data_IF_350470194856
#
_entry.id   IF_350470194856
#
_cell.length_a   1.000
_cell.length_b   1.000
_cell.length_c   1.000
_cell.angle_alpha   90.00
_cell.angle_beta   90.00
_cell.angle_gamma   90.00
#
_symmetry.space_group_name_H-M   'P 1'
#
loop_
_entity.id
_entity.type
_entity.pdbx_description
1 polymer ?
#
# COMPACT_ATOMS: atom_id res chain seq x y z
N UNK A 1 -13.53 42.02 19.85
CA UNK A 1 -13.79 41.26 19.28
C UNK A 1 -13.23 39.47 19.38
N UNK A 2 -13.19 39.04 20.86
CA UNK A 2 -12.39 38.15 21.11
C UNK A 2 -13.30 36.31 21.56
N UNK A 3 -14.22 36.86 22.49
CA UNK A 3 -15.68 35.92 22.36
C UNK A 3 -16.00 35.17 20.70
N UNK A 4 -16.05 35.38 19.87
CA UNK A 4 -16.79 35.17 18.30
C UNK A 4 -15.89 34.34 18.19
N UNK A 5 -14.41 34.92 17.93
CA UNK A 5 -13.57 33.86 17.30
C UNK A 5 -13.06 32.62 18.02
N UNK A 6 -13.29 33.09 19.47
CA UNK A 6 -13.31 31.56 20.42
C UNK A 6 -14.70 30.23 20.06
N UNK A 7 -15.55 31.17 20.05
CA UNK A 7 -16.89 30.41 19.40
C UNK A 7 -16.84 29.86 18.65
N UNK A 8 -16.28 29.87 17.69
CA UNK A 8 -16.19 29.41 16.30
C UNK A 8 -15.06 28.41 15.94
N UNK A 9 -14.26 29.13 16.76
CA UNK A 9 -12.39 28.46 16.27
C UNK A 9 -12.36 27.11 17.28
N UNK A 10 -13.03 27.15 18.47
CA UNK A 10 -12.96 25.51 19.36
C UNK A 10 -13.34 24.32 18.25
N UNK A 11 -15.17 24.73 18.15
CA UNK A 11 -15.75 23.55 17.63
C UNK A 11 -15.24 23.06 15.92
N UNK A 12 -14.99 24.27 15.14
CA UNK A 12 -14.07 24.53 13.67
C UNK A 12 -12.99 23.62 13.86
N UNK A 13 -11.72 23.52 15.03
CA UNK A 13 -10.96 22.62 15.26
C UNK A 13 -11.37 21.30 16.24
N UNK A 14 -12.21 21.70 16.30
CA UNK A 14 -12.95 20.01 16.44
C UNK A 14 -13.51 18.81 15.59
N UNK A 15 -13.86 19.88 14.95
CA UNK A 15 -14.38 19.45 13.42
C UNK A 15 -13.26 19.24 12.50
N UNK A 16 -12.25 19.92 12.83
CA UNK A 16 -11.41 19.77 11.45
C UNK A 16 -10.44 17.91 12.34
N UNK A 17 -10.68 18.66 13.50
CA UNK A 17 -9.69 17.11 14.05
C UNK A 17 -10.47 15.98 14.04
N UNK A 18 -11.25 15.77 13.75
CA UNK A 18 -12.81 14.75 13.70
C UNK A 18 -12.26 14.40 11.81
N UNK A 19 -12.68 15.61 10.94
CA UNK A 19 -12.53 15.48 9.59
C UNK A 19 -10.60 14.74 8.87
N UNK A 20 -10.02 14.53 10.12
CA UNK A 20 -8.75 13.86 10.02
C UNK A 20 -9.40 12.52 9.85
N UNK A 21 -9.86 11.68 9.07
CA UNK A 21 -10.19 10.54 8.57
C UNK A 21 -8.59 10.20 8.26
N UNK A 22 -7.65 8.95 8.83
CA UNK A 22 -6.81 8.64 8.46
C UNK A 22 -7.55 8.48 6.15
N UNK A 23 -6.79 9.11 5.78
CA UNK A 23 -6.82 9.03 4.52
C UNK A 23 -6.35 7.82 4.24
N UNK A 24 -6.50 6.47 3.78
CA UNK A 24 -6.23 5.40 3.24
C UNK A 24 -4.92 5.43 3.05
N UNK A 25 -4.05 4.65 4.41
CA UNK A 25 -2.62 3.94 3.99
C UNK A 25 -2.78 2.59 4.81
N UNK A 26 -3.87 1.82 4.43
CA UNK A 26 -4.23 0.85 4.94
C UNK A 26 -3.07 -0.40 5.25
N UNK A 27 -2.28 0.16 6.48
CA UNK A 27 -1.33 -0.46 7.28
C UNK A 27 -2.40 -0.02 8.84
N UNK A 28 -3.47 -0.91 8.83
CA UNK A 28 -3.78 -0.93 10.26
C UNK A 28 -2.94 -1.91 10.94
N UNK A 29 -2.50 -1.44 11.53
CA UNK A 29 -1.61 -2.19 11.95
C UNK A 29 -1.90 -3.29 13.01
N UNK A 30 -2.40 -3.91 12.16
CA UNK A 30 -3.00 -5.80 12.36
C UNK A 30 -2.03 -6.59 13.50
N UNK A 31 -0.72 -6.14 13.48
CA UNK A 31 0.11 -6.44 14.23
C UNK A 31 0.21 -6.33 15.50
N UNK A 32 -0.72 -5.52 16.16
CA UNK A 32 -0.66 -4.89 17.48
C UNK A 32 -1.77 -5.28 18.43
N UNK A 33 -2.75 -5.76 17.38
CA UNK A 33 -3.71 -7.07 17.74
C UNK A 33 -3.15 -7.94 18.88
N UNK A 34 -3.62 -8.05 20.27
CA UNK A 34 -3.48 -9.19 21.41
C UNK A 34 -4.30 -10.03 21.15
N UNK A 35 -5.37 -10.13 20.64
CA UNK A 35 -6.46 -11.48 20.73
C UNK A 35 -6.24 -12.04 19.27
N UNK A 36 -5.94 -12.92 19.27
CA UNK A 36 -6.05 -14.11 17.92
C UNK A 36 -7.03 -13.84 16.82
N UNK A 37 -8.32 -14.34 17.30
CA UNK A 37 -10.06 -13.89 16.73
C UNK A 37 -9.65 -12.54 16.32
N UNK A 38 -9.87 -11.26 17.02
CA UNK A 38 -9.56 -9.99 16.54
C UNK A 38 -8.52 -9.71 15.17
N UNK A 39 -7.49 -10.06 15.60
CA UNK A 39 -6.34 -10.19 14.70
C UNK A 39 -6.64 -10.85 13.62
N UNK A 40 -7.23 -11.91 13.21
CA UNK A 40 -7.70 -12.51 11.93
C UNK A 40 -8.82 -11.77 11.39
N UNK A 41 -9.75 -11.41 12.00
CA UNK A 41 -10.70 -10.27 11.76
C UNK A 41 -10.53 -9.30 11.32
N UNK A 42 -9.51 -8.28 11.70
CA UNK A 42 -8.71 -7.37 11.09
C UNK A 42 -7.67 -7.81 9.78
N UNK A 43 -7.06 -8.60 9.54
CA UNK A 43 -6.67 -9.17 8.22
C UNK A 43 -7.76 -9.50 7.22
N UNK A 44 -8.74 -9.91 7.82
CA UNK A 44 -10.23 -10.17 6.70
C UNK A 44 -10.85 -9.56 5.93
N UNK A 45 -10.54 -7.88 6.91
CA UNK A 45 -11.46 -6.98 6.66
C UNK A 45 -10.41 -5.96 5.38
N UNK A 46 -8.64 -6.38 6.12
CA UNK A 46 -7.79 -5.43 5.06
C UNK A 46 -7.52 -5.72 3.52
N UNK A 47 -8.05 -7.58 3.36
CA UNK A 47 -8.32 -8.27 2.26
C UNK A 47 -9.29 -7.90 1.41
N UNK A 48 -10.37 -7.89 2.00
CA UNK A 48 -11.58 -7.73 1.35
C UNK A 48 -12.01 -6.02 0.79
N UNK A 49 -11.26 -5.07 1.79
CA UNK A 49 -11.19 -3.83 1.20
C UNK A 49 -9.72 -3.80 0.08
N UNK A 50 -8.86 -4.55 0.12
CA UNK A 50 -7.59 -4.65 -0.99
C UNK A 50 -8.55 -5.31 -2.41
N UNK A 51 -8.99 -6.61 -2.01
CA UNK A 51 -9.84 -7.05 -3.21
C UNK A 51 -11.16 -5.95 -3.68
N UNK A 52 -11.94 -5.11 -3.05
CA UNK A 52 -12.83 -4.02 -3.46
C UNK A 52 -11.88 -2.97 -4.07
N UNK A 53 -11.08 -2.62 -3.82
CA UNK A 53 -9.72 -1.61 -4.60
C UNK A 53 -9.42 -1.91 -5.90
N UNK A 54 -9.06 -3.68 -6.03
CA UNK A 54 -8.56 -4.16 -6.77
C UNK A 54 -9.67 -4.29 -8.27
N UNK A 55 -10.99 -4.30 -7.87
CA UNK A 55 -11.92 -4.36 -8.78
C UNK A 55 -12.64 -2.96 -9.11
N UNK A 56 -12.51 -1.96 -10.05
CA UNK A 56 -11.98 -2.06 -11.41
C UNK A 56 -10.56 -1.24 -11.70
N UNK A 57 -9.35 -2.07 -11.14
CA UNK A 57 -7.97 -1.20 -11.95
C UNK A 57 -8.20 -1.88 -13.32
N UNK A 58 -8.67 -1.48 -14.33
CA UNK A 58 -9.07 -1.63 -15.86
C UNK A 58 -7.31 -2.59 -16.06
N UNK A 59 -7.56 -3.44 -16.83
CA UNK A 59 -6.27 -4.67 -17.39
C UNK A 59 -5.36 -3.75 -17.99
N UNK A 60 -4.85 -2.07 -17.20
CA UNK A 60 -4.49 -1.25 -18.70
C UNK A 60 -2.56 -1.87 -18.30
N UNK A 61 -2.06 -2.89 -17.83
CA UNK A 61 -1.03 -3.28 -17.75
C UNK A 61 -0.17 -4.65 -17.68
N UNK A 62 -1.09 -5.52 -17.44
CA UNK A 62 -0.89 -7.27 -16.84
C UNK A 62 -0.21 -7.24 -17.85
N UNK A 63 -0.30 -7.18 -18.93
CA UNK A 63 0.60 -7.69 -20.23
C UNK A 63 1.89 -6.98 -20.32
N UNK A 64 1.95 -5.92 -19.87
CA UNK A 64 3.21 -4.71 -19.91
C UNK A 64 3.76 -5.33 -19.09
N UNK A 65 3.49 -5.84 -17.52
CA UNK A 65 4.07 -6.31 -16.43
C UNK A 65 4.68 -7.32 -16.28
N UNK A 66 4.07 -8.37 -17.62
CA UNK A 66 4.45 -9.79 -17.58
C UNK A 66 5.77 -9.69 -18.45
N UNK A 67 5.79 -8.75 -19.92
CA UNK A 67 6.74 -8.31 -20.44
C UNK A 67 7.51 -8.35 -19.88
N UNK A 68 7.59 -7.02 -19.02
CA UNK A 68 8.72 -6.51 -18.37
C UNK A 68 9.05 -7.42 -17.43
N UNK A 69 8.50 -8.55 -16.90
CA UNK A 69 9.39 -9.54 -15.94
C UNK A 69 9.76 -10.38 -17.07
N UNK A 70 9.97 -10.89 -17.86
CA UNK A 70 10.33 -11.76 -19.09
C UNK A 70 11.52 -10.75 -19.84
N UNK A 71 11.29 -9.60 -19.62
CA UNK A 71 13.09 -8.93 -20.17
C UNK A 71 13.63 -8.80 -19.84
N UNK A 72 13.26 -8.18 -18.00
CA UNK A 72 14.36 -8.43 -16.88
C UNK A 72 15.04 -9.86 -16.96
N UNK A 73 14.70 -11.18 -17.03
CA UNK A 73 15.08 -12.37 -16.97
C UNK A 73 15.91 -12.44 -18.06
N UNK A 74 15.55 -12.09 -19.85
CA UNK A 74 16.57 -12.45 -20.57
C UNK A 74 17.48 -11.13 -20.45
N UNK A 75 17.73 -10.27 -19.99
CA UNK A 75 18.24 -9.43 -19.41
C UNK A 75 19.59 -9.46 -18.82
N UNK A 76 19.26 -10.14 -17.49
CA UNK A 76 20.09 -11.04 -16.21
C UNK A 76 20.55 -12.05 -17.04
N UNK A 77 19.88 -12.92 -18.13
CA UNK A 77 20.78 -14.11 -18.80
C UNK A 77 21.96 -13.12 -19.71
N UNK A 78 21.60 -12.32 -20.22
CA UNK A 78 22.10 -11.78 -21.46
C UNK A 78 23.98 -11.08 -20.71
N UNK A 79 23.30 -10.58 -19.19
CA UNK A 79 24.54 -10.06 -18.17
C UNK A 79 25.23 -11.10 -18.08
N UNK A 80 25.01 -12.47 -17.81
CA UNK A 80 25.77 -13.80 -17.66
C UNK A 80 26.76 -14.11 -18.62
N UNK A 81 25.94 -14.09 -19.40
CA UNK A 81 26.60 -14.68 -20.73
C UNK A 81 27.79 -13.04 -21.25
N UNK A 82 27.98 -12.05 -21.04
CA UNK A 82 28.71 -10.88 -21.47
C UNK A 82 29.77 -10.94 -20.47
N UNK A 83 29.26 -11.38 -19.48
CA UNK A 83 30.46 -11.53 -17.77
C UNK A 83 31.21 -12.81 -18.03
N UNK A 84 31.17 -13.14 -19.22
CA UNK A 84 32.11 -15.29 -19.08
C UNK A 84 33.54 -14.76 -19.14
N UNK A 85 34.50 -13.32 -18.41
CA UNK A 85 35.49 -13.53 -17.53
C UNK A 85 35.93 -13.01 -16.66
N UNK A 86 34.19 -13.06 -15.88
CA UNK A 86 34.85 -13.34 -14.28
C UNK A 86 34.26 -15.03 -13.66
N UNK A 87 35.30 -15.90 -12.98
CA UNK A 87 35.16 -16.72 -12.57
C UNK A 87 33.56 -16.83 -11.56
N UNK A 88 32.59 -17.42 -11.54
CA UNK A 88 31.26 -17.48 -10.94
C UNK A 88 31.34 -18.46 -9.68
N UNK A 89 32.25 -19.01 -9.41
CA UNK A 89 32.51 -19.75 -8.39
C UNK A 89 30.87 -21.25 -8.48
N UNK A 90 31.19 -22.17 -9.75
CA UNK A 90 30.71 -23.61 -9.77
C UNK A 90 31.04 -24.38 -9.19
#
# INVERSE_FOLDING_TARGET
MDSIVVKFALPALIALAISTTPAAAVEQNCRFVQAKPDREACYMRQEEELAAKRKPAAPVNEGKTLETLRQMRQDDDAVYRSINNICRGC
#
